data_IF_357970881462
#
_entry.id   IF_357970881462
#
_cell.length_a   1.000
_cell.length_b   1.000
_cell.length_c   1.000
_cell.angle_alpha   90.00
_cell.angle_beta   90.00
_cell.angle_gamma   90.00
#
_symmetry.space_group_name_H-M   'P 1'
#
loop_
_entity.id
_entity.type
_entity.pdbx_description
1 polymer ?
#
# COMPACT_ATOMS: atom_id res chain seq x y z
N UNK A 1 -29.29 26.35 29.76
CA UNK A 1 -29.01 25.50 28.80
C UNK A 1 -28.98 25.85 28.07
N UNK A 2 -28.81 26.60 27.04
CA UNK A 2 -29.44 27.03 25.47
C UNK A 2 -28.36 26.47 24.56
N UNK A 3 -29.29 25.47 23.72
CA UNK A 3 -28.40 25.11 22.76
C UNK A 3 -28.85 26.01 21.02
N UNK A 4 -28.12 26.92 21.03
CA UNK A 4 -28.08 27.34 19.59
C UNK A 4 -28.22 26.88 18.29
N UNK A 5 -29.53 26.50 17.79
CA UNK A 5 -29.73 25.99 16.68
C UNK A 5 -28.69 26.90 15.73
N UNK A 6 -27.54 26.71 14.90
CA UNK A 6 -27.35 27.33 14.07
C UNK A 6 -27.87 26.89 12.73
N UNK A 7 -28.96 27.80 12.43
CA UNK A 7 -29.59 27.52 10.90
C UNK A 7 -28.73 27.22 9.60
N UNK A 8 -28.82 26.31 9.03
CA UNK A 8 -27.80 25.90 7.72
C UNK A 8 -28.21 27.09 6.53
N UNK A 9 -27.94 28.18 6.60
CA UNK A 9 -27.76 29.18 5.56
C UNK A 9 -27.66 28.50 4.27
N UNK A 10 -28.41 28.74 3.22
CA UNK A 10 -28.51 28.59 1.78
C UNK A 10 -27.71 29.02 1.30
N UNK A 11 -26.96 28.06 0.37
CA UNK A 11 -26.12 28.86 -0.62
C UNK A 11 -26.09 30.27 -1.05
N UNK A 12 -27.61 30.51 -1.85
CA UNK A 12 -27.55 32.05 -2.29
C UNK A 12 -27.44 33.05 -1.03
N UNK A 13 -28.12 32.65 0.38
CA UNK A 13 -27.36 33.61 1.33
C UNK A 13 -26.01 33.90 1.98
N UNK A 14 -25.67 32.60 1.80
CA UNK A 14 -24.22 32.51 1.98
C UNK A 14 -23.32 33.86 0.40
N UNK A 15 -24.00 33.66 -0.51
CA UNK A 15 -23.21 34.33 -1.82
C UNK A 15 -23.77 35.94 -1.61
N UNK A 16 -24.88 36.38 -1.40
CA UNK A 16 -25.27 37.22 -0.90
C UNK A 16 -24.73 38.14 0.01
N UNK A 17 -24.54 37.35 1.24
CA UNK A 17 -23.29 37.61 2.51
C UNK A 17 -21.91 38.27 2.22
N UNK A 18 -21.39 37.47 0.86
CA UNK A 18 -20.18 37.91 0.36
C UNK A 18 -19.66 38.68 -0.93
N UNK A 19 -20.95 38.76 -1.47
CA UNK A 19 -20.67 40.28 -2.26
C UNK A 19 -21.69 41.67 -2.64
N UNK A 20 -20.84 42.56 -2.94
CA UNK A 20 -21.10 44.06 -2.81
C UNK A 20 -21.62 44.38 -4.35
N UNK A 21 -23.13 44.95 -4.43
CA UNK A 21 -23.25 45.30 -5.64
C UNK A 21 -22.92 46.60 -5.93
N UNK A 22 -22.50 46.63 -7.04
CA UNK A 22 -21.91 47.71 -8.18
C UNK A 22 -22.79 47.99 -9.49
N UNK A 23 -24.03 48.48 -9.62
CA UNK A 23 -24.76 48.70 -10.36
C UNK A 23 -25.53 47.77 -11.02
N UNK A 24 -25.41 46.69 -12.18
CA UNK A 24 -26.23 45.66 -12.36
C UNK A 24 -25.17 44.25 -12.04
N UNK A 25 -23.78 44.69 -11.52
CA UNK A 25 -23.14 43.23 -11.27
C UNK A 25 -23.26 43.15 -9.98
N UNK A 26 -22.82 41.79 -9.62
CA UNK A 26 -22.62 41.32 -7.98
C UNK A 26 -21.34 40.87 -8.07
N UNK A 27 -20.54 41.86 -7.42
CA UNK A 27 -18.66 41.57 -7.26
C UNK A 27 -18.34 40.71 -5.79
N UNK A 28 -17.90 39.67 -6.41
CA UNK A 28 -17.60 38.89 -5.26
C UNK A 28 -16.42 39.84 -4.27
N UNK A 29 -16.36 39.86 -3.13
CA UNK A 29 -15.47 40.15 -2.44
C UNK A 29 -14.18 39.09 -1.43
N UNK A 30 -14.79 38.10 -2.02
CA UNK A 30 -14.01 36.80 -1.35
C UNK A 30 -12.65 36.30 -1.89
N UNK A 31 -11.93 35.46 -1.37
CA UNK A 31 -10.53 35.20 -2.31
C UNK A 31 -11.02 34.75 -3.44
N UNK A 32 -9.83 34.74 -4.55
CA UNK A 32 -10.58 35.40 -6.15
C UNK A 32 -10.76 34.48 -6.84
N UNK A 33 -11.95 33.75 -7.11
CA UNK A 33 -12.47 33.04 -8.01
C UNK A 33 -14.52 33.14 -8.23
N UNK A 34 -14.39 33.61 -9.01
CA UNK A 34 -15.88 34.00 -9.79
C UNK A 34 -16.43 35.21 -9.79
N UNK A 35 -16.43 35.71 -10.84
CA UNK A 35 -17.34 37.19 -11.56
C UNK A 35 -18.30 36.29 -11.57
N UNK A 36 -19.85 36.31 -11.23
CA UNK A 36 -20.96 36.01 -12.33
C UNK A 36 -21.55 37.64 -12.35
N UNK A 37 -21.59 37.86 -13.92
CA UNK A 37 -22.17 38.93 -14.51
C UNK A 37 -23.73 38.47 -15.09
N UNK A 38 -24.18 39.13 -14.86
CA UNK A 38 -26.16 38.71 -15.41
C UNK A 38 -25.93 40.33 -16.50
N UNK A 39 -25.60 39.96 -17.45
CA UNK A 39 -25.66 40.82 -18.18
C UNK A 39 -26.88 40.58 -19.25
N UNK A 40 -27.78 41.42 -19.40
CA UNK A 40 -28.96 41.90 -20.60
C UNK A 40 -28.18 41.87 -22.13
N UNK A 41 -28.86 40.95 -22.94
CA UNK A 41 -28.48 41.32 -24.09
C UNK A 41 -28.34 42.69 -24.63
N UNK A 42 -27.41 43.77 -25.09
CA UNK A 42 -27.57 44.73 -25.74
C UNK A 42 -27.26 43.83 -27.04
N UNK A 43 -28.28 44.53 -27.75
CA UNK A 43 -28.30 44.38 -29.68
C UNK A 43 -26.80 45.03 -29.76
N UNK A 44 -26.68 44.00 -30.94
CA UNK A 44 -25.43 44.37 -32.13
C UNK A 44 -24.18 45.23 -32.32
N UNK A 45 -23.20 45.48 -32.20
CA UNK A 45 -22.19 45.61 -33.46
C UNK A 45 -21.53 44.40 -33.92
N UNK A 46 -21.92 43.84 -34.95
CA UNK A 46 -21.43 43.29 -35.96
C UNK A 46 -19.98 43.87 -36.16
N UNK A 47 -19.05 42.93 -35.15
CA UNK A 47 -17.58 43.12 -35.67
C UNK A 47 -17.61 41.92 -36.91
N UNK A 48 -17.70 42.74 -38.07
CA UNK A 48 -17.09 42.04 -38.98
C UNK A 48 -15.85 41.63 -38.69
N UNK A 49 -15.70 40.27 -38.82
CA UNK A 49 -14.65 39.48 -38.63
C UNK A 49 -13.60 39.64 -39.73
N UNK A 50 -12.87 40.21 -39.84
CA UNK A 50 -12.13 40.29 -41.52
C UNK A 50 -11.57 38.97 -41.44
N UNK A 51 -12.08 38.65 -42.92
CA UNK A 51 -11.94 37.02 -43.61
C UNK A 51 -10.42 37.31 -43.60
N UNK A 52 -9.29 36.60 -43.40
CA UNK A 52 -8.26 36.01 -43.33
C UNK A 52 -7.96 36.03 -44.62
N UNK A 53 -7.10 36.99 -45.09
CA UNK A 53 -6.66 36.72 -46.37
C UNK A 53 -5.87 35.91 -46.84
N UNK A 54 -5.65 34.85 -47.61
CA UNK A 54 -4.87 33.89 -47.95
C UNK A 54 -4.22 34.11 -49.47
N UNK A 55 -2.90 33.87 -49.99
CA UNK A 55 -2.19 34.07 -51.32
C UNK A 55 -2.73 32.92 -51.81
N UNK A 56 -2.32 32.67 -53.14
CA UNK A 56 -2.92 31.41 -53.83
C UNK A 56 -2.01 30.39 -53.55
N UNK A 57 -0.71 30.86 -53.29
CA UNK A 57 0.32 29.59 -52.92
C UNK A 57 0.03 29.41 -51.13
N UNK A 58 -0.31 30.03 -50.69
CA UNK A 58 -0.17 29.31 -49.07
C UNK A 58 -1.81 28.95 -49.12
N UNK A 59 -2.93 28.62 -49.88
CA UNK A 59 -3.77 28.20 -50.16
C UNK A 59 -3.69 26.58 -50.77
N UNK A 60 -3.12 26.69 -51.70
CA UNK A 60 -2.29 25.37 -52.36
C UNK A 60 -1.42 24.67 -51.70
N UNK A 61 -0.74 25.22 -50.58
CA UNK A 61 0.20 24.95 -49.93
C UNK A 61 -0.32 24.00 -48.45
N UNK A 62 -1.34 25.11 -47.85
CA UNK A 62 -2.91 24.60 -46.62
C UNK A 62 -3.16 23.28 -46.96
N UNK A 63 -4.29 23.49 -48.29
CA UNK A 63 -4.54 22.16 -48.77
C UNK A 63 -4.16 21.08 -49.21
N UNK A 64 -2.53 21.16 -49.30
CA UNK A 64 -1.96 19.92 -49.58
C UNK A 64 -1.28 19.44 -48.09
N UNK A 65 -1.40 20.68 -47.23
CA UNK A 65 -1.31 19.74 -45.69
C UNK A 65 -2.28 18.93 -45.29
N UNK A 66 -3.46 19.64 -45.75
CA UNK A 66 -4.40 18.87 -45.34
C UNK A 66 -4.88 17.56 -45.88
N UNK A 67 -4.10 17.18 -47.00
CA UNK A 67 -4.30 15.99 -47.85
C UNK A 67 -3.36 15.23 -47.21
N UNK A 68 -2.18 15.64 -46.68
CA UNK A 68 -1.10 14.64 -46.42
C UNK A 68 -0.85 13.86 -45.48
N UNK A 69 -1.38 12.38 -45.97
CA UNK A 69 -0.86 11.38 -44.68
C UNK A 69 0.34 11.41 -43.61
N UNK A 70 1.35 11.79 -44.33
CA UNK A 70 2.46 11.78 -43.20
C UNK A 70 2.68 12.95 -42.52
N UNK A 71 2.02 14.12 -42.58
CA UNK A 71 1.89 15.09 -41.75
C UNK A 71 0.84 14.91 -40.42
N UNK A 72 1.14 14.93 -39.06
CA UNK A 72 0.95 14.87 -38.23
C UNK A 72 -0.75 15.14 -37.87
N UNK A 73 -1.69 14.46 -37.52
CA UNK A 73 -2.64 15.22 -37.46
C UNK A 73 -3.27 16.39 -37.01
N UNK A 74 -2.23 16.89 -36.42
CA UNK A 74 -2.52 18.26 -35.75
C UNK A 74 -1.97 19.58 -36.83
N UNK A 75 -0.86 18.80 -37.25
CA UNK A 75 -0.37 19.78 -38.74
C UNK A 75 -1.49 20.40 -39.84
N UNK A 76 -2.55 18.67 -40.05
CA UNK A 76 -3.79 18.93 -40.90
C UNK A 76 -5.12 20.04 -40.57
N UNK A 77 -5.39 19.65 -39.03
CA UNK A 77 -6.06 20.05 -38.30
C UNK A 77 -6.00 21.68 -37.92
N UNK A 78 -4.85 22.37 -38.29
CA UNK A 78 -3.75 23.55 -38.17
C UNK A 78 -4.76 24.37 -39.58
N UNK A 79 -3.84 23.83 -40.40
CA UNK A 79 -4.34 24.09 -42.07
C UNK A 79 -5.51 24.27 -42.00
N UNK A 80 -6.69 23.31 -41.68
CA UNK A 80 -7.86 23.01 -41.86
C UNK A 80 -8.65 24.44 -41.00
N UNK A 81 -8.39 24.80 -40.03
CA UNK A 81 -8.78 26.00 -39.08
C UNK A 81 -8.53 27.18 -39.83
N UNK A 82 -7.30 27.47 -40.71
CA UNK A 82 -6.82 28.97 -41.41
C UNK A 82 -7.58 29.05 -42.59
N UNK A 83 -7.47 27.70 -43.28
CA UNK A 83 -8.82 27.47 -44.78
C UNK A 83 -10.33 27.92 -43.99
N UNK A 84 -10.30 27.46 -43.19
CA UNK A 84 -11.91 27.54 -42.64
C UNK A 84 -11.79 29.28 -42.19
N UNK A 85 -11.40 29.54 -41.97
CA UNK A 85 -11.14 31.26 -41.10
C UNK A 85 -10.88 32.29 -42.65
N UNK A 86 -10.48 31.91 -43.48
CA UNK A 86 -10.33 32.52 -45.24
C UNK A 86 -11.55 32.18 -45.50
N UNK A 87 -12.09 30.95 -45.53
CA UNK A 87 -13.30 30.89 -46.18
C UNK A 87 -14.72 31.71 -45.46
N UNK A 88 -14.27 32.28 -44.33
CA UNK A 88 -15.18 32.75 -43.59
C UNK A 88 -15.99 32.50 -42.55
N UNK A 89 -15.59 31.36 -42.13
CA UNK A 89 -16.60 30.14 -41.28
C UNK A 89 -16.37 30.85 -40.37
N UNK A 90 -17.37 31.02 -39.09
CA UNK A 90 -17.56 31.52 -37.96
C UNK A 90 -16.70 30.25 -36.92
N UNK A 91 -16.32 31.00 -35.53
CA UNK A 91 -15.83 30.33 -34.31
C UNK A 91 -16.83 29.05 -34.12
N UNK A 92 -17.77 29.44 -34.24
CA UNK A 92 -18.93 28.32 -33.87
C UNK A 92 -19.26 27.31 -34.76
N UNK A 93 -18.73 27.33 -36.25
CA UNK A 93 -18.48 26.70 -37.23
C UNK A 93 -17.47 25.34 -37.38
N UNK A 94 -16.28 26.14 -36.91
CA UNK A 94 -14.82 25.81 -36.54
C UNK A 94 -14.73 24.51 -35.95
N UNK A 95 -15.49 24.84 -34.06
CA UNK A 95 -15.51 24.34 -33.08
C UNK A 95 -16.50 23.04 -33.34
N UNK A 96 -17.60 22.85 -34.52
CA UNK A 96 -18.74 21.48 -34.80
C UNK A 96 -17.42 20.96 -35.79
N UNK A 97 -17.05 21.97 -37.04
CA UNK A 97 -16.49 20.89 -37.25
C UNK A 97 -15.19 20.29 -37.24
N UNK A 98 -14.12 20.24 -36.29
CA UNK A 98 -13.19 20.04 -35.63
C UNK A 98 -12.86 20.22 -34.25
N UNK A 99 -12.45 18.78 -33.78
CA UNK A 99 -12.32 18.77 -31.91
C UNK A 99 -11.18 20.21 -31.68
N UNK A 100 -11.42 21.29 -31.44
CA UNK A 100 -11.09 22.00 -31.02
C UNK A 100 -11.99 23.51 -30.21
N UNK A 101 -11.47 24.21 -29.56
CA UNK A 101 -11.65 25.17 -28.60
C UNK A 101 -11.33 27.12 -29.35
N UNK A 102 -11.89 27.88 -28.76
CA UNK A 102 -12.38 29.11 -29.37
C UNK A 102 -10.56 29.71 -29.27
N UNK A 103 -9.57 29.33 -28.29
CA UNK A 103 -8.66 29.15 -27.71
C UNK A 103 -7.46 28.91 -28.40
N UNK A 104 -7.80 27.84 -29.21
CA UNK A 104 -7.02 26.82 -30.44
C UNK A 104 -7.18 27.94 -31.72
N UNK A 105 -8.06 28.22 -32.33
CA UNK A 105 -8.74 28.65 -33.09
C UNK A 105 -8.08 30.54 -32.71
N UNK A 106 -7.78 30.84 -31.55
CA UNK A 106 -7.33 32.29 -31.67
C UNK A 106 -5.67 32.12 -31.52
N UNK A 107 -5.36 31.32 -30.96
CA UNK A 107 -3.52 30.80 -31.02
C UNK A 107 -3.25 30.52 -32.58
N UNK A 108 -3.74 29.50 -33.15
CA UNK A 108 -3.68 29.54 -34.69
C UNK A 108 -3.67 30.66 -35.55
N UNK A 109 -5.00 31.00 -35.39
CA UNK A 109 -4.74 32.85 -36.31
C UNK A 109 -3.83 33.81 -35.98
N UNK A 110 -3.30 33.76 -35.16
CA UNK A 110 -2.80 34.81 -34.13
C UNK A 110 -0.88 34.49 -34.30
N UNK A 111 -0.16 33.45 -34.43
CA UNK A 111 0.78 32.61 -35.09
C UNK A 111 0.90 32.60 -36.90
N UNK A 112 -0.42 32.54 -37.61
CA UNK A 112 -0.18 32.62 -38.99
C UNK A 112 -0.54 34.17 -39.37
N UNK A 113 -1.05 34.86 -38.69
CA UNK A 113 -0.85 36.16 -39.09
C UNK A 113 -0.11 36.89 -39.00
N UNK A 114 0.81 36.27 -37.88
CA UNK A 114 2.58 37.07 -37.16
C UNK A 114 3.59 36.33 -38.53
N UNK A 115 3.44 35.00 -38.52
CA UNK A 115 4.99 34.08 -39.01
C UNK A 115 4.12 33.52 -40.40
N UNK A 116 2.69 33.83 -40.89
CA UNK A 116 2.53 32.95 -41.83
C UNK A 116 2.03 31.60 -42.23
N UNK A 117 2.91 30.50 -43.18
CA UNK A 117 2.79 29.19 -42.85
C UNK A 117 3.76 28.76 -41.81
N UNK A 118 5.31 28.90 -41.54
CA UNK A 118 5.69 29.14 -40.78
C UNK A 118 5.38 28.86 -39.34
N UNK A 119 4.34 30.16 -39.11
CA UNK A 119 4.04 30.39 -37.60
C UNK A 119 2.68 28.63 -37.49
N UNK A 120 2.45 28.01 -38.38
CA UNK A 120 1.77 26.59 -38.08
C UNK A 120 2.72 25.81 -38.09
N UNK A 121 4.23 25.49 -38.09
CA UNK A 121 5.18 24.39 -37.49
C UNK A 121 5.09 24.38 -36.40
N UNK A 122 4.83 23.33 -35.71
CA UNK A 122 5.10 22.53 -34.48
C UNK A 122 6.65 22.98 -33.96
N UNK A 123 6.73 23.96 -33.05
CA UNK A 123 8.12 23.82 -32.35
C UNK A 123 7.95 22.75 -31.61
N UNK A 124 9.21 22.07 -32.06
CA UNK A 124 9.84 20.92 -31.16
C UNK A 124 10.62 21.43 -30.23
N UNK A 125 10.34 22.04 -28.92
CA UNK A 125 10.95 22.45 -27.86
C UNK A 125 12.30 20.90 -28.27
N UNK A 126 13.15 21.00 -28.06
CA UNK A 126 14.20 19.96 -27.60
C UNK A 126 14.10 19.91 -26.09
N UNK A 127 14.04 18.84 -25.65
CA UNK A 127 13.74 18.40 -24.28
C UNK A 127 15.29 19.48 -23.65
N UNK A 128 14.79 19.81 -22.49
CA UNK A 128 15.81 20.57 -22.10
C UNK A 128 16.73 19.12 -20.93
N UNK A 129 18.05 19.84 -21.26
CA UNK A 129 19.01 18.55 -21.01
C UNK A 129 18.60 17.87 -19.76
N UNK A 130 18.65 16.45 -19.11
CA UNK A 130 17.99 15.87 -17.87
C UNK A 130 18.74 16.70 -17.05
N UNK A 131 18.35 16.84 -16.28
CA UNK A 131 18.97 16.72 -14.88
C UNK A 131 19.64 15.78 -13.84
N UNK A 132 19.20 14.56 -14.48
CA UNK A 132 19.35 13.56 -13.95
C UNK A 132 20.43 12.50 -14.91
N UNK A 133 22.03 13.42 -14.85
CA UNK A 133 23.13 12.82 -15.63
C UNK A 133 23.38 11.46 -14.48
N UNK A 134 24.05 11.08 -15.62
CA UNK A 134 24.96 9.67 -14.29
C UNK A 134 26.05 10.16 -13.02
N UNK A 135 26.40 11.68 -13.23
CA UNK A 135 27.06 12.08 -12.33
C UNK A 135 26.32 12.37 -10.86
N UNK A 136 24.98 12.76 -11.29
CA UNK A 136 24.16 13.16 -10.74
C UNK A 136 23.29 11.84 -9.62
N UNK A 137 23.22 11.00 -10.38
CA UNK A 137 22.42 10.12 -10.45
C UNK A 137 23.64 8.98 -8.89
N UNK A 138 24.77 9.08 -9.02
CA UNK A 138 26.04 8.22 -8.79
C UNK A 138 25.50 8.92 -6.85
N UNK A 139 25.51 10.85 -7.38
CA UNK A 139 25.61 11.63 -5.88
C UNK A 139 23.99 11.44 -5.76
N UNK A 140 23.08 11.13 -5.72
CA UNK A 140 22.33 10.62 -5.42
C UNK A 140 22.13 9.11 -4.75
N UNK A 141 23.15 8.01 -4.84
CA UNK A 141 22.87 6.78 -4.50
C UNK A 141 24.13 7.13 -3.51
N UNK A 142 24.48 7.75 -3.63
CA UNK A 142 26.01 8.06 -2.82
C UNK A 142 25.41 8.69 -0.84
N UNK A 143 24.86 9.72 -1.22
CA UNK A 143 24.25 10.38 -0.22
C UNK A 143 23.07 9.37 0.46
N UNK A 144 22.10 8.72 -0.76
CA UNK A 144 21.27 7.48 0.19
C UNK A 144 22.10 6.80 1.15
N UNK A 145 23.23 6.09 1.30
CA UNK A 145 23.73 5.41 1.54
C UNK A 145 24.19 6.32 3.12
N UNK A 146 24.13 7.14 3.29
CA UNK A 146 24.94 8.09 4.32
C UNK A 146 23.43 8.29 4.90
N UNK A 147 24.19 8.67 6.49
CA UNK A 147 22.42 9.28 7.32
C UNK A 147 22.60 10.59 7.04
N UNK A 148 21.37 10.66 7.47
CA UNK A 148 20.55 12.14 6.75
C UNK A 148 21.03 12.98 8.12
N UNK A 149 21.79 14.53 7.80
CA UNK A 149 22.42 15.37 8.51
C UNK A 149 21.42 15.78 9.69
N UNK A 150 20.20 15.48 9.50
CA UNK A 150 19.12 16.04 10.64
C UNK A 150 18.66 15.13 11.41
N UNK A 151 19.49 14.14 11.63
CA UNK A 151 19.15 13.35 13.11
C UNK A 151 18.11 12.55 12.66
N UNK A 152 17.40 12.29 11.68
CA UNK A 152 16.82 11.41 10.80
C UNK A 152 17.18 9.99 10.25
N UNK A 153 16.52 8.88 10.56
CA UNK A 153 17.10 7.74 10.79
C UNK A 153 17.23 7.13 8.90
N UNK A 154 16.38 7.95 7.95
CA UNK A 154 16.50 7.41 6.65
C UNK A 154 16.22 8.71 5.42
N UNK A 155 16.70 8.62 4.51
CA UNK A 155 16.07 9.74 3.69
C UNK A 155 14.66 9.61 2.92
N UNK A 156 13.99 10.56 2.90
CA UNK A 156 12.63 10.70 2.11
C UNK A 156 13.54 11.45 1.06
N UNK A 157 12.81 10.69 -0.72
CA UNK A 157 12.97 12.07 -1.98
C UNK A 157 13.03 13.55 -1.60
N UNK A 158 12.25 13.73 -0.63
CA UNK A 158 11.90 15.52 -0.93
C UNK A 158 13.05 15.74 0.24
N UNK A 159 13.84 15.90 1.11
CA UNK A 159 14.84 15.20 1.85
C UNK A 159 15.79 15.12 1.25
N UNK A 160 16.27 13.97 0.28
CA UNK A 160 17.38 14.51 -0.85
C UNK A 160 17.29 15.57 -1.83
N UNK A 161 16.09 15.27 -2.02
CA UNK A 161 16.24 16.25 -3.15
C UNK A 161 16.50 17.81 -2.75
N UNK A 162 15.70 18.18 -1.46
CA UNK A 162 16.17 19.63 -1.16
C UNK A 162 17.52 19.72 -0.75
N UNK A 163 18.19 18.61 -0.25
CA UNK A 163 19.64 18.65 0.31
C UNK A 163 20.45 19.13 -0.92
N UNK A 164 20.08 18.08 -2.52
CA UNK A 164 20.85 18.61 -3.70
C UNK A 164 20.73 19.54 -4.31
N UNK A 165 19.64 20.50 -3.94
CA UNK A 165 18.63 21.34 -5.12
C UNK A 165 18.62 21.09 -6.25
N UNK A 166 17.36 19.70 -6.47
CA UNK A 166 16.70 18.92 -7.23
C UNK A 166 15.46 18.52 -6.62
N UNK A 167 14.68 18.52 -7.99
CA UNK A 167 13.60 18.11 -7.86
C UNK A 167 13.47 16.43 -7.18
N UNK A 168 12.45 16.44 -5.99
CA UNK A 168 11.94 15.19 -5.67
C UNK A 168 12.16 13.68 -5.93
N UNK A 169 11.54 14.19 -7.56
CA UNK A 169 11.30 12.91 -8.58
C UNK A 169 12.83 12.29 -9.50
N UNK A 170 13.66 13.30 -9.62
CA UNK A 170 14.85 12.72 -9.69
C UNK A 170 15.42 12.02 -9.00
N UNK A 171 15.48 11.98 -7.68
CA UNK A 171 15.65 10.93 -6.41
C UNK A 171 15.10 9.69 -6.32
N UNK A 172 13.60 9.83 -6.48
CA UNK A 172 12.22 8.71 -6.73
C UNK A 172 12.96 8.11 -8.00
N UNK A 173 13.23 8.42 -9.28
CA UNK A 173 13.79 7.83 -10.28
C UNK A 173 14.81 7.06 -10.24
N UNK A 174 16.05 7.17 -9.65
CA UNK A 174 17.29 7.31 -9.40
C UNK A 174 17.59 5.78 -8.43
N UNK A 175 17.16 6.20 -7.46
CA UNK A 175 16.16 4.83 -6.34
C UNK A 175 15.38 3.58 -7.29
N UNK A 176 14.70 4.46 -7.96
CA UNK A 176 13.78 3.08 -8.88
C UNK A 176 14.59 2.01 -9.71
N UNK A 177 15.56 3.06 -10.30
CA UNK A 177 16.66 2.03 -11.03
C UNK A 177 17.86 1.40 -9.91
N UNK A 178 17.66 2.02 -9.30
CA UNK A 178 18.71 1.41 -8.51
C UNK A 178 17.93 0.57 -7.63
N UNK A 179 16.99 0.16 -7.60
CA UNK A 179 16.35 -1.00 -6.52
C UNK A 179 16.21 -0.57 -4.95
N UNK A 180 16.32 0.44 -4.60
CA UNK A 180 16.76 1.21 -3.62
C UNK A 180 15.28 1.51 -2.74
N UNK A 181 15.17 1.25 -1.68
CA UNK A 181 13.82 2.18 -0.85
C UNK A 181 14.02 1.90 0.78
N UNK A 182 14.75 3.49 0.90
CA UNK A 182 15.60 3.73 2.15
C UNK A 182 14.18 3.99 3.01
N UNK A 183 13.12 3.93 2.63
CA UNK A 183 12.10 4.08 3.82
C UNK A 183 11.43 3.07 4.20
N UNK A 184 12.07 1.83 3.37
CA UNK A 184 11.31 -0.09 3.47
C UNK A 184 12.56 -0.51 4.80
N UNK A 185 12.64 -1.11 5.76
CA UNK A 185 13.46 -1.54 7.11
C UNK A 185 12.74 -3.14 7.11
N UNK A 186 13.67 -3.58 6.52
CA UNK A 186 13.82 -5.27 6.69
C UNK A 186 14.25 -6.12 7.66
N UNK A 187 13.74 -6.48 8.95
CA UNK A 187 14.61 -7.14 10.40
C UNK A 187 15.06 -8.51 9.46
N UNK A 188 16.17 -8.99 9.49
CA UNK A 188 16.92 -9.91 9.38
C UNK A 188 17.23 -10.71 10.80
N UNK A 189 17.65 -11.96 11.25
CA UNK A 189 17.82 -12.40 11.98
C UNK A 189 18.91 -13.12 11.66
N UNK A 190 20.39 -13.28 11.78
CA UNK A 190 20.98 -14.27 11.74
C UNK A 190 20.73 -15.07 13.35
N UNK A 191 20.99 -16.69 12.79
CA UNK A 191 20.73 -17.34 13.69
C UNK A 191 22.19 -17.67 14.23
N UNK A 192 23.04 -17.53 15.52
CA UNK A 192 24.23 -18.05 15.73
C UNK A 192 24.38 -19.07 16.24
N UNK A 193 22.90 -20.18 16.42
CA UNK A 193 22.97 -21.33 16.59
C UNK A 193 24.01 -22.30 15.93
N UNK A 194 25.10 -23.02 16.68
CA UNK A 194 25.96 -24.02 16.31
C UNK A 194 25.46 -25.41 15.29
N UNK A 195 23.83 -25.57 16.11
CA UNK A 195 23.51 -26.80 15.20
C UNK A 195 22.04 -26.46 14.35
N UNK A 196 22.55 -25.28 14.34
CA UNK A 196 21.64 -24.67 12.95
C UNK A 196 21.17 -25.37 11.67
N UNK A 197 21.82 -25.86 11.21
CA UNK A 197 21.63 -26.70 9.70
C UNK A 197 21.19 -28.02 10.40
N UNK A 198 21.59 -28.58 11.58
CA UNK A 198 21.35 -29.89 11.91
C UNK A 198 19.45 -30.25 12.78
N UNK A 199 19.54 -28.96 13.30
CA UNK A 199 17.77 -28.17 13.77
C UNK A 199 17.10 -28.06 12.37
N UNK A 200 17.26 -27.41 11.37
CA UNK A 200 17.32 -27.04 10.54
C UNK A 200 16.20 -28.16 9.17
N UNK A 201 17.33 -28.96 9.32
CA UNK A 201 17.59 -30.38 8.32
C UNK A 201 16.14 -30.86 9.31
N UNK A 202 16.44 -30.89 9.93
CA UNK A 202 15.56 -32.28 11.19
C UNK A 202 13.95 -31.55 11.31
N UNK A 203 13.86 -30.49 11.20
CA UNK A 203 12.30 -30.08 11.04
C UNK A 203 12.17 -29.96 9.46
N UNK A 204 12.84 -29.48 8.80
CA UNK A 204 12.31 -29.73 7.26
C UNK A 204 12.05 -30.90 6.57
N UNK A 205 12.95 -32.29 7.14
CA UNK A 205 12.64 -33.67 7.50
C UNK A 205 11.35 -33.89 7.82
N UNK A 206 10.76 -33.38 8.80
CA UNK A 206 9.14 -33.40 9.06
C UNK A 206 8.07 -33.21 8.35
N UNK A 207 8.51 -31.97 7.79
CA UNK A 207 7.57 -31.27 6.87
C UNK A 207 7.31 -32.05 5.75
N UNK A 208 8.49 -32.36 4.97
CA UNK A 208 8.33 -33.10 3.62
C UNK A 208 8.30 -34.13 3.48
N UNK A 209 9.43 -35.10 4.55
CA UNK A 209 8.72 -36.74 4.43
C UNK A 209 8.56 -37.16 5.84
N UNK A 210 7.36 -37.05 6.83
CA UNK A 210 7.01 -37.19 7.69
C UNK A 210 6.75 -38.95 7.75
N UNK A 211 7.27 -39.65 9.12
CA UNK A 211 7.72 -40.76 9.33
C UNK A 211 6.46 -41.18 9.16
N UNK A 212 6.22 -42.65 8.99
CA UNK A 212 4.85 -43.52 8.56
C UNK A 212 4.36 -43.60 9.91
N UNK A 213 2.90 -43.55 9.40
CA UNK A 213 1.85 -43.50 11.02
C UNK A 213 2.46 -43.15 12.13
N UNK A 214 2.94 -41.33 11.92
CA UNK A 214 3.83 -40.21 12.76
C UNK A 214 2.74 -39.43 12.82
N UNK A 215 2.14 -38.74 13.52
CA UNK A 215 1.55 -37.43 14.07
C UNK A 215 2.69 -36.11 14.14
N UNK A 216 2.54 -35.05 13.11
CA UNK A 216 3.23 -34.29 13.15
C UNK A 216 2.46 -32.72 13.51
N UNK A 217 3.23 -32.06 14.41
CA UNK A 217 2.50 -30.88 15.21
C UNK A 217 3.35 -29.81 15.16
N UNK A 218 3.22 -28.86 14.48
CA UNK A 218 4.32 -27.51 14.84
C UNK A 218 3.19 -26.44 15.96
N UNK A 219 4.14 -26.19 17.12
CA UNK A 219 3.80 -25.80 18.61
C UNK A 219 4.32 -24.58 18.35
N UNK A 220 3.51 -23.89 19.74
CA UNK A 220 4.11 -22.14 19.70
C UNK A 220 3.11 -21.17 20.99
N UNK A 221 3.36 -20.24 21.70
CA UNK A 221 2.60 -20.01 22.31
C UNK A 221 2.77 -18.23 22.13
N UNK A 222 1.47 -17.61 21.95
CA UNK A 222 1.30 -16.28 21.94
C UNK A 222 0.75 -15.48 22.85
N UNK A 223 1.49 -14.93 23.02
CA UNK A 223 1.59 -14.73 24.50
C UNK A 223 1.61 -13.48 24.93
N UNK A 224 0.41 -12.41 25.96
CA UNK A 224 0.23 -11.34 26.25
C UNK A 224 -1.18 -10.78 25.59
N UNK A 225 -1.65 -11.55 24.99
CA UNK A 225 -3.17 -10.99 24.18
C UNK A 225 -3.59 -9.86 24.92
N UNK A 226 -4.36 -9.18 24.32
CA UNK A 226 -5.03 -8.33 25.21
C UNK A 226 -6.20 -8.08 25.15
N UNK A 227 -7.06 -8.06 25.97
CA UNK A 227 -8.49 -7.94 26.05
C UNK A 227 -9.04 -6.45 25.88
N UNK A 228 -9.30 -5.98 24.68
CA UNK A 228 -8.98 -4.50 24.64
C UNK A 228 -10.58 -4.15 24.21
N UNK A 229 -11.04 -3.58 25.19
CA UNK A 229 -12.73 -2.72 25.11
C UNK A 229 -12.24 -1.33 24.50
N UNK A 230 -13.62 -1.07 23.19
CA UNK A 230 -13.01 0.39 23.08
C UNK A 230 -14.11 1.03 23.94
N UNK A 231 -13.54 2.27 24.08
CA UNK A 231 -14.49 3.32 24.71
C UNK A 231 -15.66 4.21 23.77
N UNK A 232 -15.30 4.19 22.43
CA UNK A 232 -16.10 4.98 21.32
C UNK A 232 -16.74 3.26 20.95
N UNK A 233 -18.03 4.11 20.26
CA UNK A 233 -18.94 3.12 19.55
C UNK A 233 -17.77 2.85 17.97
N UNK A 234 -17.46 1.68 17.80
CA UNK A 234 -17.42 1.12 16.04
C UNK A 234 -18.70 2.09 14.99
N UNK A 235 -18.03 3.09 14.09
CA UNK A 235 -18.78 3.21 13.16
C UNK A 235 -18.52 2.50 11.63
N UNK A 236 -19.23 2.32 11.51
CA UNK A 236 -19.94 0.81 10.24
C UNK A 236 -19.38 1.26 9.65
N UNK A 237 -19.05 0.38 8.49
CA UNK A 237 -18.66 0.55 7.20
C UNK A 237 -19.83 0.75 6.52
N UNK A 238 -19.90 2.03 5.29
CA UNK A 238 -20.46 2.15 4.29
C UNK A 238 -19.68 2.77 3.10
N UNK A 239 -20.65 3.01 2.10
CA UNK A 239 -20.39 3.27 0.50
C UNK A 239 -19.19 4.19 0.72
N UNK A 240 -17.94 4.31 0.48
CA UNK A 240 -17.25 5.53 0.29
C UNK A 240 -16.13 5.15 1.41
N UNK A 241 -16.67 5.11 2.79
CA UNK A 241 -15.84 5.36 4.07
C UNK A 241 -15.68 3.56 4.88
N UNK A 242 -14.51 3.26 5.06
CA UNK A 242 -13.87 2.61 6.07
C UNK A 242 -14.33 2.52 7.25
N UNK A 243 -14.50 1.35 7.60
CA UNK A 243 -14.77 0.85 9.42
C UNK A 243 -13.96 2.08 10.29
N UNK A 244 -14.31 2.92 10.90
CA UNK A 244 -13.88 3.62 11.87
C UNK A 244 -13.63 3.11 13.53
N UNK A 245 -12.87 2.86 13.99
CA UNK A 245 -12.43 2.66 15.20
C UNK A 245 -11.91 3.87 16.28
N UNK A 246 -12.40 4.04 17.42
CA UNK A 246 -11.90 5.01 18.44
C UNK A 246 -10.51 4.84 18.75
N UNK A 247 -9.65 5.53 19.09
CA UNK A 247 -8.12 5.16 19.47
C UNK A 247 -8.05 4.72 21.03
N UNK A 248 -9.15 5.22 21.75
CA UNK A 248 -9.21 5.31 23.53
C UNK A 248 -9.67 3.49 23.45
N UNK A 249 -9.09 2.95 24.76
CA UNK A 249 -9.55 1.58 24.43
C UNK A 249 -9.58 1.57 26.51
N UNK A 250 -10.19 0.52 26.85
CA UNK A 250 -9.89 -0.22 28.03
C UNK A 250 -9.81 -1.74 28.14
N UNK A 251 -8.68 -1.74 29.16
CA UNK A 251 -8.12 -3.18 29.10
C UNK A 251 -8.60 -3.67 29.87
N UNK A 252 -9.30 -4.89 30.08
CA UNK A 252 -9.76 -5.90 31.01
C UNK A 252 -8.46 -6.92 31.58
N UNK A 253 -7.05 -7.10 30.87
CA UNK A 253 -6.14 -8.12 30.99
C UNK A 253 -5.76 -8.97 30.01
N UNK A 254 -5.04 -9.98 30.28
CA UNK A 254 -4.41 -10.76 29.19
C UNK A 254 -4.46 -11.99 29.52
N UNK A 255 -4.19 -12.69 28.04
CA UNK A 255 -4.05 -14.29 28.72
C UNK A 255 -3.01 -14.97 27.19
N UNK A 256 -2.59 -15.84 27.63
CA UNK A 256 -1.74 -16.53 26.35
C UNK A 256 -2.71 -17.60 25.83
N UNK A 257 -2.29 -17.83 24.42
CA UNK A 257 -2.58 -18.93 23.75
C UNK A 257 -1.35 -20.22 23.23
N UNK A 258 -1.54 -21.55 23.73
CA UNK A 258 -0.37 -22.22 23.36
C UNK A 258 -1.54 -22.90 22.14
N UNK A 259 -0.88 -23.22 20.89
CA UNK A 259 -1.28 -23.57 19.90
C UNK A 259 -0.48 -24.12 19.35
N UNK A 260 -1.29 -25.47 18.75
CA UNK A 260 -0.34 -26.55 18.00
C UNK A 260 -1.16 -27.11 16.63
N UNK A 261 -0.47 -26.51 15.48
CA UNK A 261 -0.76 -27.24 13.97
C UNK A 261 -0.47 -28.60 13.50
N UNK A 262 -1.47 -29.14 13.45
CA UNK A 262 -1.46 -30.36 12.55
C UNK A 262 -1.33 -30.65 11.05
N UNK A 263 0.31 -30.88 11.22
CA UNK A 263 0.99 -30.47 9.35
C UNK A 263 0.22 -30.86 8.65
N UNK A 264 -0.35 -32.30 8.38
CA UNK A 264 -1.07 -33.38 7.70
C UNK A 264 -2.55 -32.55 7.34
N UNK A 265 -3.21 -32.64 8.51
CA UNK A 265 -4.45 -31.63 8.32
C UNK A 265 -4.91 -30.61 8.48
N UNK A 266 -4.07 -29.68 9.09
CA UNK A 266 -4.03 -27.87 9.05
C UNK A 266 -4.56 -27.84 10.30
N UNK A 267 -5.61 -28.85 11.11
CA UNK A 267 -6.29 -28.81 12.14
C UNK A 267 -5.43 -27.84 13.41
N UNK A 268 -5.79 -27.17 14.33
CA UNK A 268 -5.26 -26.58 15.33
C UNK A 268 -5.85 -27.01 16.77
N UNK A 269 -4.82 -27.31 17.59
CA UNK A 269 -5.54 -27.58 19.01
C UNK A 269 -5.05 -26.47 19.55
N UNK A 270 -5.76 -25.67 20.45
CA UNK A 270 -5.70 -24.67 21.12
C UNK A 270 -6.22 -24.52 22.47
N UNK A 271 -5.06 -24.06 23.84
CA UNK A 271 -5.43 -23.74 24.95
C UNK A 271 -5.46 -22.19 25.66
N UNK A 272 -6.61 -22.08 25.69
CA UNK A 272 -6.00 -20.17 26.53
C UNK A 272 -5.33 -20.68 28.15
N UNK A 273 -4.49 -20.14 28.36
CA UNK A 273 -4.01 -19.74 29.64
C UNK A 273 -3.57 -18.50 30.33
N UNK A 274 -3.79 -18.25 31.57
CA UNK A 274 -3.92 -16.42 31.95
C UNK A 274 -2.22 -16.27 32.37
N UNK A 275 -1.47 -17.49 32.28
CA UNK A 275 0.27 -17.35 32.00
C UNK A 275 0.94 -18.61 31.75
N UNK A 276 1.93 -18.26 30.62
CA UNK A 276 2.59 -19.58 30.31
C UNK A 276 3.55 -19.86 31.34
N UNK A 277 3.32 -21.06 32.08
CA UNK A 277 3.99 -21.85 32.53
C UNK A 277 4.33 -23.20 32.34
N UNK A 278 5.31 -23.85 32.55
CA UNK A 278 5.53 -25.16 32.11
C UNK A 278 4.21 -26.46 32.34
N UNK A 279 4.18 -26.40 33.92
CA UNK A 279 3.07 -27.14 33.72
C UNK A 279 1.80 -26.73 32.96
N UNK A 280 1.60 -25.97 32.76
CA UNK A 280 0.15 -25.44 31.83
C UNK A 280 0.70 -25.81 30.07
N UNK A 281 1.85 -25.67 29.88
CA UNK A 281 2.72 -26.45 28.87
C UNK A 281 2.55 -28.12 28.18
N UNK A 282 2.66 -28.67 29.63
CA UNK A 282 2.34 -30.20 29.81
C UNK A 282 0.53 -30.33 29.86
N UNK A 283 0.10 -29.65 30.47
CA UNK A 283 -1.47 -29.95 29.96
C UNK A 283 -1.89 -29.43 28.75
N UNK A 284 -1.48 -28.83 28.13
CA UNK A 284 -1.31 -28.33 26.49
C UNK A 284 -0.82 -29.75 26.02
N UNK A 285 0.43 -30.13 26.04
CA UNK A 285 0.80 -31.59 25.90
C UNK A 285 0.01 -32.22 25.33
N UNK A 286 -0.67 -32.81 26.78
CA UNK A 286 -1.87 -33.44 26.89
C UNK A 286 -2.37 -33.72 25.92
N UNK A 287 -3.37 -32.76 26.05
CA UNK A 287 -4.85 -31.91 24.84
C UNK A 287 -3.68 -32.68 23.08
N UNK A 288 -2.56 -32.88 23.12
CA UNK A 288 -1.84 -32.54 21.89
C UNK A 288 -1.87 -33.98 21.21
N UNK A 289 -1.25 -34.91 22.65
CA UNK A 289 -1.24 -36.42 22.36
C UNK A 289 -2.69 -37.10 22.18
N UNK A 290 -3.62 -36.66 23.06
CA UNK A 290 -5.15 -36.94 22.74
C UNK A 290 -5.83 -36.64 21.58
N UNK A 291 -5.32 -35.65 20.88
CA UNK A 291 -5.93 -35.62 19.41
C UNK A 291 -5.07 -36.72 18.37
N UNK A 292 -4.05 -37.38 18.53
CA UNK A 292 -3.22 -38.24 17.85
C UNK A 292 -3.94 -39.25 18.81
N UNK A 293 -4.61 -40.53 18.62
CA UNK A 293 -4.47 -41.51 19.77
C UNK A 293 -3.96 -42.78 18.78
N UNK A 294 -4.63 -42.43 17.73
CA UNK A 294 -3.62 -43.51 16.74
C UNK A 294 -2.72 -43.23 16.05
N UNK A 295 -1.96 -42.32 16.51
CA UNK A 295 -0.54 -42.13 15.88
C UNK A 295 0.64 -43.18 16.84
N UNK A 296 1.75 -43.71 15.95
CA UNK A 296 2.89 -44.37 16.80
C UNK A 296 3.93 -43.60 17.50
N UNK A 297 3.90 -42.90 16.48
CA UNK A 297 4.63 -41.92 16.90
C UNK A 297 4.16 -40.31 16.88
N UNK A 298 4.18 -39.37 17.79
CA UNK A 298 3.93 -38.25 17.85
C UNK A 298 5.31 -37.04 18.14
N UNK A 299 5.53 -36.23 17.04
CA UNK A 299 6.46 -35.37 16.65
C UNK A 299 5.99 -33.71 16.92
N UNK A 300 6.61 -33.32 17.96
CA UNK A 300 6.06 -31.99 18.22
C UNK A 300 7.47 -30.49 17.88
N UNK A 301 7.15 -29.93 17.23
CA UNK A 301 8.32 -29.00 16.25
C UNK A 301 8.17 -27.76 17.43
N UNK A 302 8.87 -27.05 17.96
CA UNK A 302 8.92 -26.14 19.14
C UNK A 302 10.08 -24.82 19.25
N UNK A 303 9.43 -24.15 19.30
CA UNK A 303 10.91 -22.82 19.57
C UNK A 303 11.59 -23.66 20.57
N UNK A 304 12.98 -22.99 20.93
CA UNK A 304 14.03 -23.01 21.61
C UNK A 304 13.77 -22.73 23.09
N UNK A 305 12.40 -22.20 23.61
CA UNK A 305 12.70 -21.30 24.93
C UNK A 305 12.73 -22.62 26.17
N UNK A 306 13.40 -21.51 27.05
CA UNK A 306 13.72 -22.41 28.24
C UNK A 306 12.84 -23.43 29.08
N UNK A 307 11.27 -22.89 28.92
CA UNK A 307 9.90 -23.30 29.33
C UNK A 307 9.38 -24.85 28.92
N UNK A 308 10.14 -25.40 27.66
CA UNK A 308 10.03 -26.25 27.22
C UNK A 308 11.00 -27.51 27.62
N UNK A 309 11.83 -27.29 28.56
CA UNK A 309 12.84 -27.77 28.73
C UNK A 309 13.24 -28.33 30.39
N UNK A 310 11.87 -28.23 31.10
CA UNK A 310 11.91 -27.69 32.83
C UNK A 310 11.89 -29.38 32.94
N UNK A 311 12.03 -29.63 34.20
CA UNK A 311 11.61 -31.59 34.98
C UNK A 311 10.57 -31.98 34.11
N UNK A 312 9.22 -30.75 34.53
CA UNK A 312 8.03 -31.15 34.16
C UNK A 312 7.75 -31.40 32.90
N UNK A 313 8.33 -30.96 31.89
CA UNK A 313 8.17 -31.83 30.46
C UNK A 313 9.36 -32.70 29.89
N UNK A 314 10.48 -33.00 30.78
CA UNK A 314 11.06 -34.40 30.73
C UNK A 314 9.80 -35.41 31.35
N UNK A 315 10.04 -35.41 32.68
CA UNK A 315 8.86 -36.43 33.46
C UNK A 315 7.49 -36.30 32.09
N UNK A 316 6.76 -35.44 31.75
CA UNK A 316 6.25 -35.91 30.64
C UNK A 316 6.34 -36.96 29.45
N UNK A 317 7.41 -36.32 29.68
CA UNK A 317 7.92 -37.57 28.39
C UNK A 317 8.56 -38.65 28.41
N UNK A 318 8.97 -38.86 29.47
CA UNK A 318 9.04 -40.42 30.02
C UNK A 318 7.45 -40.79 29.99
N UNK A 319 6.81 -40.37 30.99
CA UNK A 319 5.20 -41.02 30.67
C UNK A 319 5.03 -41.28 29.13
N UNK A 320 5.22 -40.35 27.42
CA UNK A 320 4.42 -40.34 26.70
C UNK A 320 5.78 -40.95 25.91
N UNK A 321 6.11 -42.08 25.86
CA UNK A 321 7.46 -42.68 24.91
C UNK A 321 6.96 -42.46 23.66
N UNK A 322 5.87 -42.47 23.15
CA UNK A 322 5.82 -42.02 21.61
C UNK A 322 5.93 -40.56 21.39
N UNK A 323 6.08 -39.33 22.04
CA UNK A 323 6.00 -37.94 21.54
C UNK A 323 7.77 -37.59 21.72
N UNK A 324 7.83 -37.00 20.52
CA UNK A 324 9.36 -36.56 20.63
C UNK A 324 8.99 -34.86 20.51
N UNK A 325 10.49 -34.01 21.01
CA UNK A 325 10.24 -32.48 20.94
C UNK A 325 11.35 -32.78 19.94
N UNK A 326 11.03 -31.35 19.10
CA UNK A 326 11.91 -31.17 17.70
C UNK A 326 12.07 -29.22 18.12
N UNK A 327 13.42 -28.94 18.04
CA UNK A 327 13.72 -27.51 18.24
C UNK A 327 13.95 -27.06 17.19
N UNK A 328 13.53 -25.72 16.75
CA UNK A 328 13.77 -25.21 15.80
C UNK A 328 15.49 -24.41 16.43
N UNK A 329 16.16 -24.11 14.92
CA UNK A 329 17.22 -22.95 16.04
C UNK A 329 16.71 -21.94 16.25
N UNK A 330 17.82 -21.43 16.98
CA UNK A 330 17.68 -19.94 18.15
C UNK A 330 17.55 -18.85 16.81
N UNK A 331 16.32 -18.06 16.81
CA UNK A 331 16.40 -16.92 15.82
C UNK A 331 15.48 -17.41 14.72
N UNK A 332 15.11 -18.43 14.55
CA UNK A 332 14.39 -19.06 12.97
C UNK A 332 12.70 -19.68 13.55
N UNK A 333 12.10 -18.91 14.11
CA UNK A 333 10.48 -19.08 13.76
C UNK A 333 9.84 -19.12 12.80
N UNK A 334 10.46 -18.42 11.97
CA UNK A 334 9.90 -18.72 10.40
C UNK A 334 9.96 -20.23 9.80
N UNK A 335 11.05 -21.31 10.54
CA UNK A 335 10.99 -22.45 10.57
C UNK A 335 9.65 -23.02 11.27
N UNK A 336 9.09 -22.74 11.86
CA UNK A 336 7.67 -23.10 12.93
C UNK A 336 6.43 -22.68 12.27
N UNK A 337 5.43 -23.93 11.65
CA UNK A 337 4.38 -23.46 10.67
C UNK A 337 3.28 -22.67 11.33
N UNK A 338 3.55 -22.75 12.81
CA UNK A 338 2.30 -22.13 13.71
C UNK A 338 2.16 -20.94 13.54
N UNK A 339 3.14 -20.11 13.29
CA UNK A 339 3.10 -18.37 13.30
C UNK A 339 2.46 -18.40 12.05
N UNK A 340 2.29 -18.95 11.01
CA UNK A 340 1.49 -18.34 9.71
C UNK A 340 -0.05 -18.54 10.24
N UNK A 341 -0.29 -19.67 10.91
CA UNK A 341 -1.62 -19.79 11.57
C UNK A 341 -1.71 -18.35 13.12
N UNK A 342 -0.95 -18.45 13.43
CA UNK A 342 -0.71 -17.05 14.63
C UNK A 342 -0.94 -15.78 14.08
N UNK A 343 -0.62 -15.73 12.94
CA UNK A 343 -0.92 -14.25 11.98
C UNK A 343 -1.67 -13.87 11.23
N UNK A 344 -2.64 -15.31 11.30
CA UNK A 344 -3.85 -15.67 10.37
C UNK A 344 -4.83 -15.46 11.63
N UNK A 345 -4.93 -15.87 12.70
CA UNK A 345 -5.92 -15.34 14.08
C UNK A 345 -5.95 -13.88 14.61
N UNK A 346 -4.56 -13.39 13.91
CA UNK A 346 -4.18 -12.33 14.62
C UNK A 346 -5.23 -11.06 13.91
N UNK A 347 -5.07 -11.50 12.17
CA UNK A 347 -5.78 -10.52 11.22
C UNK A 347 -7.08 -10.90 11.24
N UNK A 348 -7.66 -12.14 11.49
CA UNK A 348 -9.15 -12.60 11.47
C UNK A 348 -9.86 -12.27 12.52
N UNK A 349 -9.20 -11.97 14.06
CA UNK A 349 -9.63 -11.93 15.16
C UNK A 349 -9.47 -10.79 15.98
N UNK A 350 -8.23 -10.93 16.23
CA UNK A 350 -7.47 -10.41 17.28
C UNK A 350 -7.01 -8.48 17.53
N UNK A 351 -6.30 -8.37 16.02
CA UNK A 351 -6.20 -7.01 15.36
C UNK A 351 -7.19 -6.02 15.12
N UNK A 352 -8.83 -6.53 14.95
CA UNK A 352 -9.58 -5.78 15.11
C UNK A 352 -10.86 -5.81 15.95
N UNK A 353 -10.91 -7.42 16.74
CA UNK A 353 -11.62 -7.88 18.18
C UNK A 353 -12.01 -6.80 18.99
N UNK A 354 -13.55 -6.65 19.78
CA UNK A 354 -13.57 -5.81 20.73
C UNK A 354 -13.55 -6.74 22.27
N UNK A 355 -13.53 -6.79 23.07
CA UNK A 355 -13.28 -7.79 23.97
C UNK A 355 -13.74 -7.37 25.33
N UNK A 356 -14.52 -7.44 25.79
CA UNK A 356 -15.39 -7.24 26.86
C UNK A 356 -14.78 -7.47 28.44
N UNK A 357 -14.01 -8.93 28.45
CA UNK A 357 -13.21 -9.55 29.69
C UNK A 357 -12.32 -10.39 29.24
N UNK A 358 -11.67 -10.60 30.14
CA UNK A 358 -10.14 -12.08 29.33
C UNK A 358 -11.46 -13.22 29.11
N UNK A 359 -12.21 -13.47 29.85
CA UNK A 359 -13.09 -14.68 29.63
C UNK A 359 -13.81 -14.70 28.21
N UNK A 360 -14.22 -13.37 27.85
CA UNK A 360 -14.62 -13.20 26.42
C UNK A 360 -13.77 -13.37 25.23
N UNK A 361 -12.38 -12.81 25.63
CA UNK A 361 -11.54 -13.15 24.49
C UNK A 361 -11.27 -14.62 24.69
N UNK A 362 -10.91 -14.75 25.43
CA UNK A 362 -11.27 -16.72 25.54
C UNK A 362 -12.29 -17.49 25.09
N UNK A 363 -13.31 -17.10 24.98
CA UNK A 363 -14.63 -17.68 24.47
C UNK A 363 -14.47 -17.16 22.79
N UNK A 364 -14.09 -16.47 22.68
CA UNK A 364 -13.78 -16.02 20.86
C UNK A 364 -12.51 -16.86 20.09
N UNK A 365 -11.72 -16.95 21.29
CA UNK A 365 -10.80 -17.27 20.69
C UNK A 365 -10.91 -18.59 20.29
N UNK A 366 -11.59 -19.83 21.34
CA UNK A 366 -11.66 -21.05 21.26
C UNK A 366 -12.89 -21.18 20.62
N UNK A 367 -13.83 -19.89 20.34
CA UNK A 367 -14.89 -20.28 18.66
C UNK A 367 -13.92 -20.66 16.99
N UNK A 368 -13.53 -19.48 17.57
CA UNK A 368 -12.60 -19.29 16.15
C UNK A 368 -11.68 -20.59 15.61
N UNK A 369 -11.39 -21.07 16.77
CA UNK A 369 -10.16 -22.25 16.53
C UNK A 369 -11.27 -23.36 16.28
N UNK A 370 -12.61 -23.61 16.91
CA UNK A 370 -13.37 -24.63 16.30
C UNK A 370 -14.12 -24.16 14.90
N UNK A 371 -14.19 -23.09 14.24
CA UNK A 371 -14.97 -23.01 13.14
C UNK A 371 -13.22 -22.96 12.05
N UNK A 372 -12.27 -22.88 12.59
CA UNK A 372 -11.06 -22.47 11.62
C UNK A 372 -11.05 -24.05 11.19
N UNK A 373 -11.34 -25.54 12.09
CA UNK A 373 -10.83 -26.44 12.07
C UNK A 373 -12.21 -27.35 11.46
N UNK A 374 -13.32 -27.02 10.69
CA UNK A 374 -14.02 -27.08 10.03
C UNK A 374 -13.95 -27.10 8.63
N UNK A 375 -13.07 -25.89 8.22
CA UNK A 375 -12.46 -26.22 7.02
C UNK A 375 -10.63 -26.04 6.99
N UNK A 376 -10.39 -26.70 8.18
CA UNK A 376 -8.78 -26.83 8.04
C UNK A 376 -8.21 -27.12 6.65
N UNK A 377 -6.66 -26.68 6.45
CA UNK A 377 -6.32 -27.13 5.09
C UNK A 377 -4.74 -27.19 5.56
N UNK A 378 -4.03 -28.85 5.48
CA UNK A 378 -2.73 -28.13 5.16
C UNK A 378 -1.79 -27.46 5.09
N UNK A 379 -1.02 -26.39 5.54
CA UNK A 379 -0.63 -25.37 5.35
C UNK A 379 0.88 -26.10 3.89
N UNK A 380 0.86 -25.91 3.18
CA UNK A 380 1.83 -26.39 1.98
C UNK A 380 2.98 -25.16 2.40
N UNK A 381 4.07 -25.72 2.45
CA UNK A 381 5.56 -25.00 2.55
C UNK A 381 6.09 -24.57 1.43
N UNK A 382 6.19 -23.53 0.27
CA UNK A 382 6.54 -23.51 -0.59
C UNK A 382 7.59 -22.26 -0.68
N UNK A 383 9.31 -22.41 -0.63
CA UNK A 383 9.75 -21.64 -0.35
C UNK A 383 10.35 -21.27 -2.01
N UNK A 384 9.46 -20.19 -2.51
CA UNK A 384 9.80 -19.65 -2.97
C UNK A 384 11.05 -18.29 -3.92
N UNK A 385 11.50 -18.08 -2.67
CA UNK A 385 12.86 -17.06 -3.03
C UNK A 385 14.62 -17.66 -2.48
N UNK A 386 15.18 -18.33 -3.24
CA UNK A 386 16.47 -18.25 -3.02
C UNK A 386 17.25 -17.67 -2.49
N UNK A 387 17.25 -15.84 -3.20
CA UNK A 387 17.89 -14.62 -2.42
C UNK A 387 17.63 -14.38 -0.88
N UNK A 388 16.27 -15.24 -0.20
CA UNK A 388 16.20 -15.11 1.29
C UNK A 388 16.66 -16.02 2.08
N UNK A 389 17.25 -16.85 1.48
CA UNK A 389 18.07 -18.15 2.15
C UNK A 389 19.29 -17.30 2.72
N UNK A 390 18.83 -17.80 4.53
CA UNK A 390 20.10 -17.03 5.32
C UNK A 390 21.11 -18.62 4.87
N UNK A 391 22.11 -18.44 4.40
CA UNK A 391 23.18 -19.29 4.55
C UNK A 391 24.32 -19.09 5.63
N UNK A 392 24.34 -19.90 6.92
CA UNK A 392 25.54 -20.21 7.35
C UNK A 392 26.97 -19.41 7.14
N UNK A 393 27.06 -19.28 6.04
CA UNK A 393 28.76 -18.84 4.71
C UNK A 393 28.44 -17.66 4.35
N UNK A 394 27.56 -16.93 4.96
CA UNK A 394 27.66 -15.37 4.11
C UNK A 394 28.80 -14.44 4.68
N UNK A 395 30.04 -14.67 4.27
CA UNK A 395 31.22 -13.96 4.67
C UNK A 395 30.94 -12.90 4.93
N UNK A 396 31.39 -12.16 6.39
CA UNK A 396 31.65 -11.01 7.01
C UNK A 396 31.85 -9.82 5.77
N UNK A 397 31.24 -9.22 5.28
CA UNK A 397 31.80 -7.89 4.29
C UNK A 397 31.75 -7.00 5.33
N UNK A 398 32.97 -6.93 6.37
CA UNK A 398 32.77 -5.58 7.65
C UNK A 398 33.30 -4.22 5.94
N UNK A 399 31.52 -3.41 6.00
CA UNK A 399 32.12 -1.99 5.67
C UNK A 399 31.77 -1.23 6.76
#
# INVERSE_FOLDING_TARGET
MRKTALARRTLLQRLQDRSRQEGECLIWTGPPRLVACTSKRSTGTLRRHMALMLTPDERTELERRMRNRTIRSEGARRARVIVMLADGASYSMIERALPCYRDYINRWRRRFLAKRLEGLTSRHRTPAPSVLTPEMEARILDKTRQRPPDGSTHWSTRKLGRLLGINHNHVATAWRRAGLQPHRFERYMQSDDPDFERKAADVIGLYVNPPQHAAVFAADEKTAIQALDRLDPVLPLSPGRAERHGFEYYRHGTLSLFAALNTKTGEVVGQTVPRHTSDAFVDFLTDVVACAPRAKEIHVILDNLSTHKTQAVRTFLVQHPKVRLHFTPTYASWLNQIELWFSKIERDLLARGIFTSVSDLARRIRTYIRQYNKQAKPIRWSYRNPAHRISSTSAHTVH
#
